data_IF_090147565233
#
_entry.id   IF_090147565233
#
_cell.length_a   1.000
_cell.length_b   1.000
_cell.length_c   1.000
_cell.angle_alpha   90.00
_cell.angle_beta   90.00
_cell.angle_gamma   90.00
#
_symmetry.space_group_name_H-M   'P 1'
#
loop_
_entity.id
_entity.type
_entity.pdbx_description
1 polymer ?
#
# COMPACT_ATOMS: atom_id res chain seq x y z
N UNK A 1 19.77 3.08 16.65
CA UNK A 1 18.87 1.80 17.59
C UNK A 1 17.97 1.32 16.03
N UNK A 2 17.84 0.27 16.31
CA UNK A 2 17.20 -0.69 15.00
C UNK A 2 15.87 0.25 15.83
N UNK A 3 15.11 0.60 13.87
CA UNK A 3 13.75 1.21 13.81
C UNK A 3 12.85 -0.21 14.05
N UNK A 4 11.77 -0.22 14.58
CA UNK A 4 11.04 -1.29 14.68
C UNK A 4 9.30 -1.32 13.28
N UNK A 5 9.22 -1.96 12.53
CA UNK A 5 8.08 -2.08 11.79
C UNK A 5 7.22 -0.98 12.21
N UNK A 6 6.86 -1.08 14.13
CA UNK A 6 5.51 -0.23 13.68
C UNK A 6 5.86 1.21 13.82
N UNK A 7 6.83 2.13 14.01
CA UNK A 7 7.21 3.03 14.00
C UNK A 7 7.54 3.46 12.49
N UNK A 8 7.78 2.52 11.69
CA UNK A 8 8.24 3.01 9.93
C UNK A 8 7.00 2.75 9.26
N UNK A 9 6.02 1.68 10.05
CA UNK A 9 4.43 2.04 9.18
C UNK A 9 3.74 3.46 9.70
N UNK A 10 4.09 3.87 11.43
CA UNK A 10 3.28 5.03 11.67
C UNK A 10 3.86 6.31 10.68
N UNK A 11 5.33 6.34 10.63
CA UNK A 11 6.19 7.76 9.93
C UNK A 11 5.47 7.46 8.29
N UNK A 12 5.52 5.75 7.52
CA UNK A 12 4.51 5.97 6.36
C UNK A 12 3.25 6.94 6.53
N UNK A 13 2.23 6.32 7.47
CA UNK A 13 1.15 7.21 7.35
C UNK A 13 1.22 8.40 7.50
N UNK A 14 1.88 9.03 8.20
CA UNK A 14 2.35 10.65 9.01
C UNK A 14 2.37 11.13 7.35
N UNK A 15 3.43 10.25 6.25
CA UNK A 15 3.72 11.27 5.14
C UNK A 15 2.79 11.60 4.59
N UNK A 16 1.77 10.25 4.27
CA UNK A 16 0.66 10.25 3.47
C UNK A 16 -0.20 11.59 3.85
N UNK A 17 -0.41 11.58 5.05
CA UNK A 17 -1.71 12.39 5.46
C UNK A 17 -1.26 14.42 5.32
N UNK A 18 0.68 14.16 5.36
CA UNK A 18 1.50 15.31 5.08
C UNK A 18 1.00 16.05 3.49
N UNK A 19 1.08 14.84 2.52
CA UNK A 19 0.51 14.60 1.04
C UNK A 19 -0.20 15.27 0.31
N UNK A 20 -1.68 14.74 1.25
CA UNK A 20 -2.99 14.72 1.33
C UNK A 20 -3.34 16.36 1.84
N UNK A 21 -3.02 16.38 2.92
CA UNK A 21 -3.28 17.90 3.21
C UNK A 21 -2.43 18.99 2.48
N UNK A 22 -1.03 18.98 2.02
CA UNK A 22 -1.11 20.05 0.96
C UNK A 22 -1.34 19.98 -0.60
N UNK A 23 -2.52 18.94 -0.76
CA UNK A 23 -2.85 18.65 -1.79
C UNK A 23 -4.58 19.52 -1.64
N UNK A 24 -4.84 19.77 -0.33
CA UNK A 24 -6.02 20.59 -0.20
C UNK A 24 -6.93 19.23 0.46
N UNK A 25 -6.66 18.22 0.63
CA UNK A 25 -7.72 17.44 0.92
C UNK A 25 -7.52 17.49 2.47
N UNK A 26 -8.96 17.17 3.48
CA UNK A 26 -9.09 17.12 4.65
C UNK A 26 -8.85 15.53 5.20
N UNK A 27 -7.74 15.18 5.37
CA UNK A 27 -7.62 14.09 6.09
C UNK A 27 -7.29 13.35 7.25
N UNK A 28 -7.61 12.16 7.72
CA UNK A 28 -7.50 11.65 9.11
C UNK A 28 -7.18 10.26 9.14
N UNK A 29 -6.07 10.00 10.58
CA UNK A 29 -6.01 8.55 10.61
C UNK A 29 -7.22 7.67 11.42
N UNK A 30 -7.45 6.95 11.15
CA UNK A 30 -8.71 5.89 11.47
C UNK A 30 -7.61 5.11 12.65
N UNK A 31 -8.85 4.78 13.76
CA UNK A 31 -7.76 4.27 14.91
C UNK A 31 -7.24 2.82 14.65
N UNK A 32 -6.20 2.33 15.32
CA UNK A 32 -5.41 1.23 14.88
C UNK A 32 -6.08 0.01 15.25
N UNK A 33 -5.81 -0.60 13.94
CA UNK A 33 -6.35 -1.96 14.09
C UNK A 33 -7.82 -2.33 12.83
N UNK A 34 -8.15 -1.15 12.27
CA UNK A 34 -9.08 -1.22 11.68
C UNK A 34 -8.51 -1.91 10.09
N UNK A 35 -9.07 -3.14 9.40
CA UNK A 35 -8.48 -4.01 8.61
C UNK A 35 -7.65 -3.32 7.28
N UNK A 36 -8.82 -2.22 6.63
CA UNK A 36 -7.99 -1.77 5.07
C UNK A 36 -8.17 -0.64 4.88
N UNK A 37 -8.63 0.46 6.17
CA UNK A 37 -8.43 1.84 6.03
C UNK A 37 -7.69 2.07 7.38
N UNK A 38 -6.40 2.80 6.60
CA UNK A 38 -5.53 3.33 7.45
C UNK A 38 -5.79 5.22 7.76
N UNK A 39 -5.95 5.49 6.52
CA UNK A 39 -6.62 6.79 6.48
C UNK A 39 -8.04 7.16 6.16
N UNK A 40 -8.02 8.62 6.45
CA UNK A 40 -9.59 8.36 4.88
C UNK A 40 -9.29 10.29 5.13
N UNK A 41 -9.60 10.55 3.05
CA UNK A 41 -9.71 11.70 2.80
C UNK A 41 -11.00 12.13 2.21
N UNK A 42 -11.07 13.79 1.96
CA UNK A 42 -12.30 14.01 1.79
C UNK A 42 -11.63 15.11 0.75
N UNK A 43 -12.43 15.97 -0.19
CA UNK A 43 -12.78 16.97 -0.83
C UNK A 43 -13.43 17.48 -0.36
N UNK A 44 -12.68 19.27 0.60
CA UNK A 44 -13.68 19.98 0.94
C UNK A 44 -14.76 20.53 0.26
N UNK A 45 -14.57 20.99 -1.32
CA UNK A 45 -15.49 21.47 -2.20
C UNK A 45 -16.37 20.14 -2.35
N UNK A 46 -16.45 19.42 -2.85
CA UNK A 46 -17.70 18.11 -2.96
C UNK A 46 -17.73 17.26 -1.54
N UNK A 47 -17.26 17.12 -0.88
CA UNK A 47 -17.39 15.95 -0.20
C UNK A 47 -17.30 15.17 -0.11
N UNK A 48 -16.47 14.63 -1.27
CA UNK A 48 -16.52 13.18 -1.38
C UNK A 48 -15.08 12.67 -0.99
N UNK A 49 -15.30 11.63 0.00
CA UNK A 49 -13.86 10.91 0.43
C UNK A 49 -13.87 9.36 -0.34
N UNK A 50 -12.87 9.02 0.40
CA UNK A 50 -11.66 7.88 0.01
C UNK A 50 -11.28 7.08 1.06
N UNK A 51 -11.25 6.16 1.19
CA UNK A 51 -10.39 5.11 2.24
C UNK A 51 -8.91 4.98 1.48
N UNK A 52 -7.87 4.85 2.62
CA UNK A 52 -6.07 4.75 1.95
C UNK A 52 -5.88 3.82 2.79
N UNK A 53 -5.43 2.49 1.95
CA UNK A 53 -4.60 1.65 2.70
C UNK A 53 -3.03 2.16 2.54
N UNK A 54 -2.10 2.70 3.38
CA UNK A 54 -0.55 2.39 3.56
C UNK A 54 0.46 1.38 3.64
N UNK A 55 1.10 1.46 3.07
CA UNK A 55 1.96 0.02 3.07
C UNK A 55 3.20 1.14 3.15
N UNK A 56 4.29 1.23 4.17
CA UNK A 56 5.44 1.40 3.89
C UNK A 56 6.93 0.23 3.99
N UNK A 57 7.88 0.69 3.09
CA UNK A 57 9.01 -0.02 3.44
C UNK A 57 10.12 0.82 3.44
N UNK A 58 11.17 0.34 4.56
CA UNK A 58 12.11 1.14 4.59
C UNK A 58 13.30 0.48 3.65
N UNK A 59 13.84 1.76 2.74
CA UNK A 59 14.28 1.69 1.92
C UNK A 59 14.06 0.65 0.60
N UNK A 60 15.13 0.61 -0.07
CA UNK A 60 14.65 -0.27 -1.24
C UNK A 60 14.39 -1.80 -1.03
N UNK A 61 13.58 -2.55 -1.54
CA UNK A 61 13.53 -4.08 -1.34
C UNK A 61 12.68 -4.84 -2.16
N UNK A 62 12.45 -5.86 -2.30
CA UNK A 62 11.49 -7.03 -2.80
C UNK A 62 10.16 -6.59 -2.41
N UNK A 63 9.74 -5.08 -3.13
CA UNK A 63 8.62 -5.13 -2.76
C UNK A 63 7.75 -4.78 -1.38
N UNK A 64 6.48 -4.78 -1.23
CA UNK A 64 5.81 -4.25 -0.33
C UNK A 64 4.96 -5.77 0.59
N UNK A 65 4.93 -6.09 1.57
CA UNK A 65 4.08 -6.93 2.40
C UNK A 65 3.02 -6.37 2.46
N UNK A 66 2.22 -7.41 2.27
CA UNK A 66 0.37 -7.27 2.02
C UNK A 66 0.24 -9.24 2.78
N UNK A 67 -1.25 -8.82 2.58
CA UNK A 67 -1.81 -10.21 3.25
C UNK A 67 -3.10 -10.09 2.15
N UNK A 68 -3.95 -11.43 2.89
CA UNK A 68 -4.97 -12.06 1.29
C UNK A 68 -6.11 -11.06 1.49
N UNK A 69 -5.89 -10.32 2.54
CA UNK A 69 -7.04 -9.00 2.81
C UNK A 69 -7.29 -7.92 1.75
N UNK A 70 -5.69 -8.26 1.16
CA UNK A 70 -5.38 -7.01 0.07
C UNK A 70 -5.51 -7.29 -1.22
N UNK A 71 -6.39 -8.50 -1.69
CA UNK A 71 -6.72 -9.14 -2.30
C UNK A 71 -8.29 -8.21 -2.64
N UNK A 72 -8.89 -7.93 -1.81
CA UNK A 72 -9.98 -7.36 -2.11
C UNK A 72 -10.01 -6.00 -2.88
N UNK A 73 -11.17 -5.73 -3.67
CA UNK A 73 -11.36 -4.66 -4.16
C UNK A 73 -12.48 -3.53 -4.30
N UNK A 74 -12.49 -2.55 -3.61
CA UNK A 74 -13.69 -1.53 -3.36
C UNK A 74 -13.18 -0.18 -4.46
N UNK A 75 -14.09 0.30 -4.77
CA UNK A 75 -14.15 1.93 -5.10
C UNK A 75 -13.35 2.68 -4.86
N UNK A 76 -13.83 2.93 -3.95
CA UNK A 76 -13.31 3.71 -2.71
C UNK A 76 -12.24 3.33 -2.08
N UNK A 77 -11.40 2.46 -2.46
CA UNK A 77 -9.95 2.18 -1.54
C UNK A 77 -8.84 2.62 -2.41
N UNK A 78 -8.07 3.14 -1.92
CA UNK A 78 -6.75 3.29 -2.78
C UNK A 78 -5.90 2.82 -1.76
N UNK A 79 -4.59 2.92 -2.13
CA UNK A 79 -3.41 2.14 -1.52
C UNK A 79 -2.29 3.80 -2.31
N UNK A 80 -2.07 4.09 -0.98
CA UNK A 80 -0.30 4.38 -0.94
C UNK A 80 1.06 4.15 -0.34
N UNK A 81 1.55 3.42 -1.49
CA UNK A 81 3.08 2.47 -1.26
C UNK A 81 4.12 3.47 -1.11
N UNK A 82 4.53 3.52 0.41
CA UNK A 82 6.15 4.67 0.19
C UNK A 82 6.93 3.68 0.49
N UNK A 83 8.43 4.03 0.09
CA UNK A 83 9.69 3.86 0.12
C UNK A 83 10.45 4.83 1.04
N UNK A 84 10.88 4.60 2.11
CA UNK A 84 11.60 5.24 2.83
C UNK A 84 13.08 5.16 2.32
N UNK A 85 13.54 6.62 2.18
CA UNK A 85 14.85 6.87 2.24
C UNK A 85 15.92 7.15 3.08
N UNK A 86 15.67 6.97 4.46
CA UNK A 86 16.43 7.38 5.26
C UNK A 86 15.86 8.87 6.17
N UNK A 87 16.36 8.68 7.05
CA UNK A 87 15.54 10.55 7.97
C UNK A 87 15.68 11.42 7.55
N UNK A 88 17.20 11.56 6.46
CA UNK A 88 17.07 12.84 5.98
C UNK A 88 16.51 13.28 4.54
N UNK A 89 15.91 12.16 3.73
CA UNK A 89 15.48 12.25 2.12
C UNK A 89 14.26 12.41 2.37
N UNK A 90 13.62 12.75 0.96
CA UNK A 90 12.16 12.45 0.81
C UNK A 90 11.82 11.41 0.59
N UNK A 91 10.74 10.57 0.92
CA UNK A 91 10.09 9.02 0.32
C UNK A 91 9.87 9.25 -0.82
N UNK A 92 9.72 8.30 -1.19
CA UNK A 92 9.02 8.11 -3.06
C UNK A 92 7.71 7.25 -2.24
N UNK A 93 6.81 7.93 -3.08
CA UNK A 93 5.22 7.86 -3.18
C UNK A 93 4.57 7.05 -4.23
N UNK A 94 3.96 5.92 -4.55
CA UNK A 94 3.23 5.36 -5.16
C UNK A 94 1.67 5.09 -5.29
N UNK A 95 0.86 5.91 -5.79
CA UNK A 95 -0.42 5.74 -5.97
C UNK A 95 -1.28 4.44 -6.31
N UNK A 96 -1.91 3.72 -5.95
CA UNK A 96 -2.54 2.26 -6.85
C UNK A 96 -4.25 2.62 -6.48
N UNK A 97 -4.90 2.06 -7.27
CA UNK A 97 -6.41 1.67 -6.80
C UNK A 97 -6.60 0.28 -6.55
N UNK A 98 -7.34 -0.13 -5.63
CA UNK A 98 -7.89 -1.59 -5.20
C UNK A 98 -7.75 -2.53 -5.79
N UNK A 99 -8.39 -2.03 -7.65
CA UNK A 99 -8.41 -2.93 -8.52
C UNK A 99 -7.22 -3.17 -9.28
N UNK A 100 -6.36 -2.48 -9.16
CA UNK A 100 -4.74 -2.70 -9.71
C UNK A 100 -4.50 -3.67 -8.62
N UNK A 101 -4.54 -3.72 -7.54
CA UNK A 101 -2.96 -4.10 -6.13
C UNK A 101 -4.20 -5.62 -6.08
N UNK A 102 -5.59 -5.62 -5.98
CA UNK A 102 -5.94 -6.83 -5.87
C UNK A 102 -6.23 -7.71 -6.52
N UNK A 103 -6.36 -7.45 -7.98
CA UNK A 103 -5.96 -8.77 -9.51
C UNK A 103 -4.66 -8.93 -9.45
N UNK A 104 -3.76 -8.23 -9.05
CA UNK A 104 -2.27 -8.28 -9.41
C UNK A 104 -1.76 -9.19 -7.88
N UNK A 105 -2.12 -9.21 -6.68
CA UNK A 105 -1.72 -10.16 -5.67
C UNK A 105 -2.46 -11.36 -6.07
N UNK A 106 -3.05 -11.82 -6.20
CA UNK A 106 -4.45 -12.51 -6.50
C UNK A 106 -3.21 -13.33 -7.15
N UNK A 107 -3.18 -12.84 -8.94
CA UNK A 107 -2.82 -13.62 -9.57
C UNK A 107 -1.01 -14.08 -9.41
N UNK A 108 -0.50 -13.43 -8.73
CA UNK A 108 0.91 -13.42 -8.44
C UNK A 108 0.99 -14.65 -7.56
N UNK A 109 0.21 -14.73 -6.23
CA UNK A 109 0.17 -16.04 -4.95
C UNK A 109 0.23 -16.70 -5.73
N UNK A 110 -0.86 -17.46 -6.55
CA UNK A 110 -1.87 -18.55 -6.63
C UNK A 110 -0.97 -19.26 -7.95
N UNK A 111 -0.25 -18.40 -9.00
CA UNK A 111 0.61 -18.76 -10.02
C UNK A 111 2.15 -19.28 -9.06
N UNK A 112 2.26 -18.65 -8.29
CA UNK A 112 3.59 -19.50 -7.39
C UNK A 112 3.07 -20.47 -6.30
N UNK A 113 1.82 -20.26 -6.08
CA UNK A 113 1.21 -21.41 -5.31
C UNK A 113 1.11 -22.70 -6.25
N UNK A 114 1.00 -22.78 -7.41
CA UNK A 114 0.79 -23.97 -8.36
C UNK A 114 2.12 -24.37 -8.55
N UNK A 115 3.23 -23.79 -8.28
CA UNK A 115 4.44 -24.04 -8.63
C UNK A 115 5.53 -24.81 -7.82
N UNK A 116 5.52 -26.34 -7.82
CA UNK A 116 6.63 -27.25 -6.31
C UNK A 116 7.38 -26.80 -6.16
N UNK A 117 7.51 -26.83 -4.67
CA UNK A 117 9.42 -26.43 -4.52
C UNK A 117 10.72 -27.10 -5.23
N UNK A 118 11.22 -27.04 -4.73
CA UNK A 118 12.78 -27.29 -6.02
C UNK A 118 12.56 -29.13 -5.06
N UNK A 119 12.35 -29.54 -4.11
CA UNK A 119 12.52 -31.10 -3.78
C UNK A 119 10.84 -31.90 -4.45
N UNK A 120 9.95 -30.87 -4.81
CA UNK A 120 8.83 -31.24 -5.41
C UNK A 120 8.25 -31.77 -4.62
N UNK A 121 7.95 -31.12 -3.55
CA UNK A 121 6.91 -31.17 -2.31
C UNK A 121 5.89 -29.94 -2.99
N UNK A 122 4.89 -29.82 -3.07
CA UNK A 122 3.76 -28.74 -2.95
C UNK A 122 4.07 -27.75 -2.35
N UNK A 123 3.80 -26.57 -2.45
CA UNK A 123 3.99 -25.13 -1.51
C UNK A 123 2.51 -25.21 -0.56
N UNK A 124 2.99 -24.90 0.77
CA UNK A 124 1.97 -23.96 1.23
C UNK A 124 1.32 -23.33 1.47
N UNK A 125 -0.22 -22.94 1.24
CA UNK A 125 -0.58 -21.47 1.56
C UNK A 125 -0.63 -20.78 2.71
N UNK A 126 -0.26 -19.40 2.70
CA UNK A 126 -0.14 -18.38 3.33
C UNK A 126 -0.82 -17.65 3.41
N UNK A 127 -1.48 -16.48 4.21
CA UNK A 127 -1.82 -15.20 4.49
C UNK A 127 -1.04 -14.04 3.88
N UNK A 128 0.61 -14.47 3.85
CA UNK A 128 1.23 -13.31 3.19
C UNK A 128 0.80 -13.38 1.71
N UNK A 129 1.46 -11.97 1.53
CA UNK A 129 1.42 -11.35 0.16
C UNK A 129 2.26 -10.44 -0.01
N UNK A 130 2.86 -10.30 -1.33
CA UNK A 130 4.17 -9.11 -1.57
C UNK A 130 3.54 -8.82 -2.66
N UNK A 131 3.24 -7.24 -3.03
CA UNK A 131 3.28 -6.77 -4.01
C UNK A 131 4.83 -6.19 -4.59
N UNK A 132 5.22 -6.75 -6.00
CA UNK A 132 6.49 -6.37 -6.64
C UNK A 132 6.21 -5.99 -8.05
N UNK A 133 5.86 -4.51 -8.34
CA UNK A 133 5.17 -4.12 -8.85
C UNK A 133 6.68 -3.67 -10.07
N UNK A 134 6.69 -3.49 -11.33
CA UNK A 134 7.81 -3.50 -12.15
C UNK A 134 8.17 -2.15 -12.09
N UNK A 135 9.15 -1.67 -12.64
CA UNK A 135 9.17 0.16 -12.72
C UNK A 135 8.46 0.52 -13.59
N UNK A 136 7.97 0.18 -14.76
CA UNK A 136 7.13 0.40 -15.18
C UNK A 136 5.49 0.89 -14.81
N UNK A 137 5.14 -0.21 -13.79
CA UNK A 137 3.91 0.01 -12.95
C UNK A 137 3.93 1.05 -11.93
N UNK A 138 5.18 1.31 -12.05
CA UNK A 138 5.84 2.46 -10.72
C UNK A 138 5.35 3.53 -10.83
N UNK A 139 5.80 3.88 -12.61
CA UNK A 139 5.64 5.39 -13.45
C UNK A 139 3.62 5.81 -13.34
N UNK A 140 3.11 4.66 -12.75
CA UNK A 140 1.51 4.64 -13.00
C UNK A 140 0.73 5.90 -12.37
N UNK A 141 0.23 6.06 -11.42
CA UNK A 141 -0.85 6.89 -11.15
C UNK A 141 -0.45 7.66 -10.35
N UNK A 142 -0.64 9.33 -10.91
CA UNK A 142 -0.36 10.68 -10.39
C UNK A 142 -2.02 10.70 -9.06
N UNK A 143 -1.33 11.38 -7.84
CA UNK A 143 -2.25 12.10 -6.79
C UNK A 143 -3.89 12.01 -7.45
N UNK A 144 -4.19 10.94 -8.35
CA UNK A 144 -5.57 11.39 -8.22
C UNK A 144 -7.37 10.56 -7.89
N UNK A 145 -6.60 11.05 -6.30
CA UNK A 145 -7.48 9.83 -5.43
C UNK A 145 -8.80 10.22 -5.49
N UNK A 146 -9.07 11.90 -5.34
CA UNK A 146 -10.75 12.13 -5.21
C UNK A 146 -10.63 13.31 -6.33
N UNK A 147 -11.44 12.65 -7.16
CA UNK A 147 -12.22 14.13 -8.40
C UNK A 147 -13.19 13.98 -8.34
#
# INVERSE_FOLDING_TARGET
MAKNNHSIGNAGEFYVLAQLAQRGYIAGKTDDGQTLIDEIATDPETLKSINIQVKTRNGAGDGWIMSAKNERVFDGLWYVLIQLNGTDAVPDFYVFHSSFIGPWLHEDHYSWLAIPKRNGEPRKDSNMRRFRPTDDELLGEEWLIVK
#
